data_IF_866919896568
#
_entry.id   IF_866919896568
#
_cell.length_a   1.000
_cell.length_b   1.000
_cell.length_c   1.000
_cell.angle_alpha   90.00
_cell.angle_beta   90.00
_cell.angle_gamma   90.00
#
_symmetry.space_group_name_H-M   'P 1'
#
loop_
_entity.id
_entity.type
_entity.pdbx_description
1 polymer ?
#
# COMPACT_ATOMS: atom_id res chain seq x y z
N UNK A 1 -19.97 26.55 -25.67
CA UNK A 1 -19.89 25.21 -25.29
C UNK A 1 -18.37 24.97 -24.17
N UNK A 2 -19.18 25.08 -23.22
CA UNK A 2 -17.50 24.31 -22.18
C UNK A 2 -18.07 22.98 -21.73
N UNK A 3 -16.90 22.73 -22.61
CA UNK A 3 -16.61 20.97 -22.41
C UNK A 3 -15.86 21.23 -20.92
N UNK A 4 -16.94 20.68 -20.04
CA UNK A 4 -16.56 19.89 -18.59
C UNK A 4 -15.17 19.18 -18.69
N UNK A 5 -14.00 19.65 -18.62
CA UNK A 5 -12.94 18.89 -18.70
C UNK A 5 -12.83 17.79 -17.65
N UNK A 6 -13.36 17.06 -17.46
CA UNK A 6 -13.41 16.12 -16.19
C UNK A 6 -12.09 16.02 -15.25
N UNK A 7 -12.11 15.33 -14.32
CA UNK A 7 -11.16 14.80 -13.51
C UNK A 7 -9.88 14.01 -14.53
N UNK A 8 -8.88 14.93 -14.94
CA UNK A 8 -7.77 14.42 -15.69
C UNK A 8 -7.44 12.85 -15.17
N UNK A 9 -7.46 11.78 -16.61
CA UNK A 9 -7.07 10.38 -16.36
C UNK A 9 -6.08 10.38 -15.57
N UNK A 10 -5.82 9.56 -14.30
CA UNK A 10 -4.52 9.16 -13.99
C UNK A 10 -4.40 7.90 -13.88
N UNK A 11 -3.16 8.06 -15.16
CA UNK A 11 -2.64 7.20 -15.63
C UNK A 11 -2.28 5.87 -14.78
N UNK A 12 -2.01 5.81 -13.42
CA UNK A 12 -1.67 4.90 -12.42
C UNK A 12 -2.71 5.05 -11.36
N UNK A 13 -4.18 4.77 -11.69
CA UNK A 13 -4.96 4.72 -10.40
C UNK A 13 -4.80 3.31 -9.41
N UNK A 14 -4.40 4.14 -8.01
CA UNK A 14 -4.22 2.86 -6.98
C UNK A 14 -5.38 1.84 -6.89
N UNK A 15 -5.98 1.24 -7.76
CA UNK A 15 -7.54 0.60 -8.00
C UNK A 15 -7.65 -1.15 -7.49
N UNK A 16 -6.35 -1.44 -7.53
CA UNK A 16 -5.70 -2.88 -7.02
C UNK A 16 -6.66 -2.76 -5.43
N UNK A 17 -7.49 -3.50 -4.66
CA UNK A 17 -7.77 -3.94 -3.64
C UNK A 17 -7.26 -5.19 -3.39
N UNK A 18 -6.24 -5.27 -2.24
CA UNK A 18 -5.71 -6.51 -2.16
C UNK A 18 -6.47 -6.92 -0.34
N UNK A 19 -6.76 -8.14 -0.55
CA UNK A 19 -7.43 -8.59 0.55
C UNK A 19 -6.95 -9.31 1.53
N UNK A 20 -5.70 -9.34 2.94
CA UNK A 20 -5.01 -10.39 3.02
C UNK A 20 -5.82 -11.13 4.00
N UNK A 21 -5.88 -12.00 4.68
CA UNK A 21 -6.45 -12.34 5.71
C UNK A 21 -4.78 -13.20 6.94
N UNK A 22 -5.00 -12.46 7.83
CA UNK A 22 -3.51 -12.12 8.46
C UNK A 22 -4.25 -12.45 9.65
N UNK A 23 -2.92 -12.96 10.61
CA UNK A 23 -3.26 -13.74 12.24
C UNK A 23 -3.04 -12.35 12.73
N UNK A 24 -4.01 -12.53 14.11
CA UNK A 24 -4.12 -11.45 15.28
C UNK A 24 -2.22 -10.77 15.52
N UNK A 25 -1.28 -11.94 15.42
CA UNK A 25 0.18 -11.44 15.85
C UNK A 25 0.29 -10.58 14.96
N UNK A 26 -0.18 -11.45 13.22
CA UNK A 26 0.69 -10.13 12.19
C UNK A 26 0.19 -9.13 12.25
N UNK A 27 -1.13 -8.53 12.45
CA UNK A 27 -2.02 -7.40 12.39
C UNK A 27 -0.75 -6.33 13.66
N UNK A 28 -0.63 -7.62 15.29
CA UNK A 28 0.19 -6.13 15.95
C UNK A 28 1.60 -5.86 15.54
N UNK A 29 2.31 -6.64 14.91
CA UNK A 29 3.58 -6.08 14.25
C UNK A 29 3.45 -5.33 12.96
N UNK A 30 2.30 -5.51 12.61
CA UNK A 30 2.18 -4.42 11.34
C UNK A 30 1.86 -3.24 12.35
N UNK A 31 0.83 -2.81 12.98
CA UNK A 31 0.35 -1.46 14.19
C UNK A 31 1.59 -1.10 14.62
N UNK A 32 2.58 -2.06 15.50
CA UNK A 32 3.93 -1.60 15.98
C UNK A 32 4.72 -0.69 14.91
N UNK A 33 5.43 -1.56 13.76
CA UNK A 33 5.98 -1.37 12.33
C UNK A 33 5.05 0.31 12.17
N UNK A 34 3.92 0.68 11.70
CA UNK A 34 3.42 1.72 11.90
C UNK A 34 3.28 2.69 12.32
N UNK A 35 3.69 2.61 14.21
CA UNK A 35 3.79 3.28 14.88
C UNK A 35 4.93 3.75 14.86
N UNK A 36 6.23 3.11 14.91
CA UNK A 36 7.66 3.32 14.79
C UNK A 36 7.81 4.34 13.60
N UNK A 37 7.29 4.20 12.10
CA UNK A 37 7.55 4.69 11.10
C UNK A 37 6.90 5.39 10.95
N UNK A 38 5.91 6.58 11.74
CA UNK A 38 4.93 7.20 11.83
C UNK A 38 4.23 7.07 9.60
N UNK A 39 4.12 5.76 9.49
CA UNK A 39 2.94 5.86 8.39
C UNK A 39 1.96 5.02 8.83
N UNK A 40 1.42 5.02 7.73
CA UNK A 40 0.12 4.17 7.25
C UNK A 40 0.46 2.96 7.18
N UNK A 41 -0.69 2.34 7.95
CA UNK A 41 -0.25 0.42 7.30
C UNK A 41 -0.17 0.06 6.25
N UNK A 42 -1.08 0.88 5.55
CA UNK A 42 -0.87 0.65 3.62
C UNK A 42 0.43 1.33 3.05
N UNK A 43 1.13 2.09 3.99
CA UNK A 43 3.02 2.52 3.22
C UNK A 43 3.07 1.25 4.48
N UNK A 44 3.58 0.65 5.16
CA UNK A 44 4.23 -0.26 5.61
C UNK A 44 4.13 -1.51 4.75
N UNK A 45 3.03 -2.28 4.26
CA UNK A 45 2.76 -3.23 3.69
C UNK A 45 3.09 -2.66 2.27
N UNK A 46 3.41 -2.04 1.73
CA UNK A 46 4.22 -1.08 0.33
C UNK A 46 5.65 -1.79 1.07
N UNK A 47 6.23 -1.01 1.11
CA UNK A 47 7.49 -1.27 1.77
C UNK A 47 7.90 -2.74 2.16
N UNK A 48 7.26 -3.19 2.87
CA UNK A 48 7.36 -4.76 2.88
C UNK A 48 7.30 -5.18 1.64
N UNK A 49 6.70 -5.23 0.82
CA UNK A 49 6.34 -5.96 -0.57
C UNK A 49 7.49 -5.61 -1.58
N UNK A 50 7.91 -4.36 -1.36
CA UNK A 50 9.43 -3.87 -2.38
C UNK A 50 10.58 -4.67 -1.53
N UNK A 51 10.98 -4.83 -0.30
CA UNK A 51 11.71 -5.46 0.09
C UNK A 51 11.92 -6.76 0.03
N UNK A 52 10.42 -7.58 0.13
CA UNK A 52 10.81 -8.87 -0.25
C UNK A 52 10.93 -8.67 -1.65
N UNK A 53 10.40 -8.72 -2.63
CA UNK A 53 10.64 -8.12 -3.89
C UNK A 53 12.10 -8.13 -4.23
N UNK A 54 12.50 -7.18 -3.52
CA UNK A 54 13.99 -6.76 -3.79
C UNK A 54 14.89 -8.13 -3.52
N UNK A 55 14.40 -8.96 -2.40
CA UNK A 55 15.28 -10.06 -1.64
C UNK A 55 15.08 -11.11 -2.67
N UNK A 56 14.10 -11.21 -3.60
CA UNK A 56 13.91 -12.48 -4.16
C UNK A 56 14.20 -12.00 -5.72
N UNK A 57 14.30 -11.21 -6.24
CA UNK A 57 15.03 -10.89 -7.87
C UNK A 57 16.54 -10.72 -7.37
N UNK A 58 16.69 -11.66 -6.62
CA UNK A 58 18.45 -12.37 -6.71
C UNK A 58 18.58 -13.26 -7.50
#
# INVERSE_FOLDING_TARGET
MSSKMGRPKSDNPKDVRFQIRADKETMEKLDYCAKENNSSRSEIIRQGIDLVYAKTKK
#
